data_IF_745659571799
#
_entry.id   IF_745659571799
#
_cell.length_a   1.000
_cell.length_b   1.000
_cell.length_c   1.000
_cell.angle_alpha   90.00
_cell.angle_beta   90.00
_cell.angle_gamma   90.00
#
_symmetry.space_group_name_H-M   'P 1'
#
loop_
_entity.id
_entity.type
_entity.pdbx_description
1 polymer ?
#
# COMPACT_ATOMS: atom_id res chain seq x y z
N UNK A 1 6.49 -5.97 -4.78
CA UNK A 1 6.92 -7.44 -4.19
C UNK A 1 7.07 -7.70 -2.93
N UNK A 2 8.77 -6.72 -2.16
CA UNK A 2 8.13 -7.17 -1.10
C UNK A 2 7.50 -6.98 0.13
N UNK A 3 6.79 -6.06 0.15
CA UNK A 3 5.71 -5.51 0.66
C UNK A 3 4.00 -6.79 0.78
N UNK A 4 4.26 -7.33 -0.55
CA UNK A 4 3.46 -8.48 -0.72
C UNK A 4 3.77 -9.56 0.25
N UNK A 5 4.87 -10.00 -0.03
CA UNK A 5 5.46 -10.93 0.93
C UNK A 5 5.53 -10.83 2.70
N UNK A 6 5.97 -9.37 2.70
CA UNK A 6 5.66 -9.35 4.27
C UNK A 6 4.30 -9.36 4.39
N UNK A 7 3.29 -8.92 4.00
CA UNK A 7 1.97 -9.39 4.35
C UNK A 7 1.91 -10.78 3.95
N UNK A 8 2.36 -11.92 3.71
CA UNK A 8 1.69 -13.36 3.11
C UNK A 8 1.03 -13.38 2.41
N UNK A 9 1.53 -12.53 1.10
CA UNK A 9 0.99 -12.59 -0.30
C UNK A 9 2.17 -13.15 -1.46
N UNK A 10 2.08 -13.88 -1.65
CA UNK A 10 3.36 -14.09 -2.88
C UNK A 10 3.67 -12.95 -3.91
N UNK A 11 4.99 -12.35 -3.74
CA UNK A 11 5.40 -11.57 -4.88
C UNK A 11 5.27 -11.08 -5.95
N UNK A 12 4.87 -11.64 -6.70
CA UNK A 12 4.62 -12.13 -8.13
C UNK A 12 2.71 -11.38 -8.56
N UNK A 13 2.22 -11.74 -7.31
CA UNK A 13 0.70 -10.91 -7.71
C UNK A 13 1.16 -9.97 -7.69
N UNK A 14 1.64 -8.36 -7.31
CA UNK A 14 2.08 -7.61 -7.82
C UNK A 14 2.14 -7.36 -9.37
N UNK A 15 2.84 -7.98 -9.86
CA UNK A 15 2.52 -8.39 -11.87
C UNK A 15 1.56 -8.07 -12.39
N UNK A 16 0.41 -8.90 -11.56
CA UNK A 16 -0.50 -9.06 -12.57
C UNK A 16 -1.71 -7.62 -12.44
N UNK A 17 -2.04 -7.22 -13.07
CA UNK A 17 -3.12 -5.60 -13.66
C UNK A 17 -3.80 -6.08 -12.96
N UNK A 18 -4.77 -4.99 -12.15
CA UNK A 18 -6.06 -5.61 -11.56
C UNK A 18 -5.67 -6.07 -10.57
N UNK A 19 -5.00 -7.64 -10.01
CA UNK A 19 -4.99 -8.07 -8.79
C UNK A 19 -4.19 -7.66 -7.90
N UNK A 20 -3.19 -7.36 -8.93
CA UNK A 20 -2.21 -6.02 -8.07
C UNK A 20 -3.34 -5.24 -7.01
N UNK A 21 -4.18 -4.47 -7.30
CA UNK A 21 -4.43 -3.72 -6.58
C UNK A 21 -6.18 -4.48 -5.86
N UNK A 22 -6.25 -5.26 -6.22
CA UNK A 22 -7.14 -6.00 -5.24
C UNK A 22 -6.32 -6.80 -4.18
N UNK A 23 -5.09 -7.47 -4.47
CA UNK A 23 -4.31 -7.50 -3.13
C UNK A 23 -4.08 -6.79 -2.32
N UNK A 24 -3.60 -5.26 -3.27
CA UNK A 24 -3.25 -4.27 -2.49
C UNK A 24 -4.19 -3.64 -0.71
N UNK A 25 -5.71 -3.55 -1.50
CA UNK A 25 -7.07 -3.69 -0.58
C UNK A 25 -6.48 -4.36 0.25
N UNK A 26 -6.28 -5.03 0.23
CA UNK A 26 -6.24 -6.59 0.96
C UNK A 26 -5.13 -6.62 2.04
N UNK A 27 -4.08 -6.00 1.68
CA UNK A 27 -3.03 -5.42 2.49
C UNK A 27 -3.15 -4.75 3.34
N UNK A 28 -4.00 -3.36 2.77
CA UNK A 28 -4.37 -2.51 3.46
C UNK A 28 -5.68 -2.49 4.63
N UNK A 29 -6.03 -3.74 4.68
CA UNK A 29 -7.20 -3.57 5.26
C UNK A 29 -8.32 -2.62 5.18
N UNK A 30 -8.66 -2.43 3.34
CA UNK A 30 -9.78 -1.44 3.19
C UNK A 30 -11.01 -1.97 2.17
N UNK A 31 -12.17 -1.79 2.31
CA UNK A 31 -13.11 -2.35 1.76
C UNK A 31 -12.92 -2.07 0.25
N UNK A 32 -13.21 -3.52 -0.22
CA UNK A 32 -13.18 -3.63 -1.53
C UNK A 32 -13.86 -2.69 -2.81
N UNK A 33 -14.99 -1.99 -2.21
CA UNK A 33 -15.26 -0.80 -2.98
C UNK A 33 -13.77 0.31 -3.37
N UNK A 34 -13.01 -0.01 -2.64
CA UNK A 34 -11.75 1.16 -3.12
C UNK A 34 -11.76 0.17 -4.65
N UNK A 35 -11.56 -0.36 -4.92
CA UNK A 35 -11.01 -0.98 -6.18
C UNK A 35 -11.86 -0.23 -7.27
N UNK A 36 -13.04 0.16 -7.12
CA UNK A 36 -14.36 0.74 -8.14
C UNK A 36 -13.64 2.27 -8.42
N UNK A 37 -13.03 3.03 -7.38
CA UNK A 37 -12.28 4.64 -7.55
C UNK A 37 -10.76 4.03 -7.75
N UNK A 38 -10.12 3.39 -7.73
CA UNK A 38 -8.70 3.05 -8.45
C UNK A 38 -8.98 3.14 -9.92
N UNK A 39 -10.35 2.43 -10.20
CA UNK A 39 -10.55 1.74 -11.63
C UNK A 39 -10.87 2.98 -12.57
N UNK A 40 -11.48 3.97 -11.54
CA UNK A 40 -12.34 5.41 -12.29
C UNK A 40 -10.92 6.14 -12.48
N UNK A 41 -10.90 6.91 -13.82
CA UNK A 41 -9.72 7.80 -14.56
C UNK A 41 -10.19 9.23 -13.64
N UNK A 42 -8.56 9.93 -13.34
CA UNK A 42 -8.49 10.80 -12.74
C UNK A 42 -8.62 11.12 -11.01
N UNK A 43 -9.50 9.79 -10.41
CA UNK A 43 -9.87 9.34 -9.14
C UNK A 43 -8.67 8.50 -8.62
N UNK A 44 -8.54 7.55 -9.78
CA UNK A 44 -7.47 6.62 -9.49
C UNK A 44 -5.85 7.63 -8.85
N UNK A 45 -5.42 8.03 -9.57
CA UNK A 45 -4.59 9.36 -8.97
C UNK A 45 -4.43 9.37 -7.68
N UNK A 46 -5.71 10.12 -6.77
CA UNK A 46 -6.02 10.11 -5.43
C UNK A 46 -5.73 8.65 -4.94
N UNK A 47 -6.09 7.83 -5.37
CA UNK A 47 -6.13 6.30 -4.60
C UNK A 47 -5.41 5.98 -4.71
N UNK A 48 -4.23 6.08 -5.47
CA UNK A 48 -2.61 5.81 -5.41
C UNK A 48 -1.95 6.21 -4.36
N UNK A 49 -2.09 7.48 -4.12
CA UNK A 49 -1.97 8.29 -3.22
C UNK A 49 -1.98 7.71 -1.60
N UNK A 50 -3.69 7.47 -1.60
CA UNK A 50 -4.02 6.90 -0.25
C UNK A 50 -4.06 5.84 -0.20
N UNK A 51 -3.63 4.88 -1.31
CA UNK A 51 -3.19 3.26 -0.47
C UNK A 51 -1.47 3.31 -0.26
N UNK A 52 -0.54 4.55 -0.70
CA UNK A 52 0.62 4.63 -0.34
C UNK A 52 0.46 5.13 1.48
N UNK A 53 -0.17 6.14 1.46
CA UNK A 53 -0.40 6.55 2.77
C UNK A 53 -0.99 5.31 4.02
N UNK A 54 -1.90 4.63 3.25
CA UNK A 54 -2.19 3.51 4.01
C UNK A 54 -1.81 2.56 4.36
N UNK A 55 -0.62 2.16 2.63
CA UNK A 55 0.18 1.42 3.62
C UNK A 55 1.26 1.93 4.30
N UNK A 56 1.92 2.77 4.45
CA UNK A 56 2.65 3.61 5.34
C UNK A 56 2.38 3.37 6.63
N UNK A 57 0.27 3.72 7.24
CA UNK A 57 0.35 3.50 8.31
C UNK A 57 0.29 2.04 8.66
N UNK A 58 0.14 1.29 7.69
CA UNK A 58 0.26 -0.61 8.46
C UNK A 58 1.79 -1.07 8.88
N UNK A 59 2.84 -0.31 8.11
CA UNK A 59 4.16 -0.27 8.87
C UNK A 59 4.13 0.71 10.28
N UNK A 60 3.10 1.28 11.25
CA UNK A 60 3.27 1.95 12.05
C UNK A 60 3.33 3.32 11.61
N UNK A 61 3.63 3.95 10.68
CA UNK A 61 4.13 4.83 10.30
C UNK A 61 3.22 6.06 10.37
N UNK A 62 2.71 6.31 11.09
CA UNK A 62 1.82 7.50 11.54
C UNK A 62 1.39 8.80 12.02
N UNK A 63 3.11 9.34 11.67
CA UNK A 63 3.68 10.76 11.30
C UNK A 63 2.80 11.27 10.30
N UNK A 64 2.51 12.51 10.56
CA UNK A 64 2.12 13.22 9.56
C UNK A 64 3.02 13.83 8.19
N UNK A 65 4.12 13.86 8.84
CA UNK A 65 5.07 14.10 7.97
C UNK A 65 6.39 12.93 7.23
N UNK A 66 5.80 11.16 7.72
CA UNK A 66 5.84 10.03 7.06
C UNK A 66 4.81 9.93 6.07
N UNK A 67 3.77 10.00 6.63
CA UNK A 67 2.09 10.54 5.56
C UNK A 67 2.71 10.84 3.91
N UNK A 68 3.19 12.66 4.08
CA UNK A 68 3.54 13.22 3.60
C UNK A 68 4.52 12.59 2.37
N UNK A 69 5.60 12.29 2.96
CA UNK A 69 6.91 11.79 2.18
C UNK A 69 6.11 10.55 1.76
N UNK A 70 5.70 9.45 2.02
CA UNK A 70 4.69 8.11 1.25
C UNK A 70 3.95 8.89 0.28
N UNK A 71 3.14 10.05 0.47
CA UNK A 71 2.66 10.26 -0.99
C UNK A 71 3.00 11.01 -1.89
N UNK A 72 4.30 11.84 -1.34
CA UNK A 72 5.06 13.03 -2.49
C UNK A 72 6.28 11.81 -3.27
N UNK A 73 6.78 11.06 -2.48
CA UNK A 73 7.80 9.87 -2.48
C UNK A 73 7.21 8.20 -2.64
N UNK A 74 6.10 7.83 -3.06
CA UNK A 74 5.91 6.41 -3.24
C UNK A 74 6.79 5.55 -3.77
N UNK A 75 7.30 5.89 -4.86
CA UNK A 75 8.41 4.54 -5.50
C UNK A 75 10.10 4.72 -4.80
N UNK A 76 10.22 5.73 -4.13
CA UNK A 76 11.14 5.63 -3.01
C UNK A 76 10.60 5.01 -1.85
N UNK A 77 9.31 5.30 -0.92
CA UNK A 77 8.66 4.99 0.23
C UNK A 77 8.95 3.35 0.29
N UNK A 78 7.83 3.29 -1.05
CA UNK A 78 7.65 1.57 -0.41
C UNK A 78 8.37 0.74 -0.96
N UNK A 79 9.30 0.74 -1.40
CA UNK A 79 10.66 -0.15 -1.22
C UNK A 79 10.91 0.09 -0.36
N UNK A 80 11.19 1.00 0.37
CA UNK A 80 12.05 1.26 1.64
C UNK A 80 11.31 0.47 2.87
N UNK A 81 10.13 0.99 2.67
CA UNK A 81 9.28 -0.22 3.51
C UNK A 81 9.22 -1.36 3.22
N UNK A 82 9.03 -1.97 2.48
CA UNK A 82 9.22 -3.16 2.17
C UNK A 82 10.52 -3.91 2.06
N UNK A 83 11.74 -3.07 1.88
CA UNK A 83 13.06 -4.31 2.19
C UNK A 83 13.94 -3.54 3.78
N UNK A 84 13.41 -2.74 4.69
CA UNK A 84 14.22 -2.58 5.75
C UNK A 84 13.77 -3.70 6.73
N UNK A 85 14.28 -4.00 7.39
CA UNK A 85 14.00 -5.52 7.87
C UNK A 85 13.43 -5.46 9.37
N UNK A 86 13.84 -3.86 9.77
CA UNK A 86 12.94 -3.98 11.23
C UNK A 86 11.76 -3.22 11.06
N UNK A 87 11.18 -3.06 9.83
CA UNK A 87 9.52 -2.41 9.70
C UNK A 87 9.07 -3.92 8.95
N UNK A 88 8.07 -3.92 10.11
CA UNK A 88 7.38 -4.98 10.70
C UNK A 88 5.61 -4.75 9.77
N UNK A 89 5.23 -5.33 9.16
CA UNK A 89 3.67 -5.44 8.52
C UNK A 89 3.16 -5.92 9.71
N UNK A 90 2.12 -4.57 10.14
CA UNK A 90 1.32 -4.64 11.64
C UNK A 90 -0.41 -4.60 10.40
N UNK A 91 -0.63 -5.95 10.72
CA UNK A 91 -1.95 -5.96 10.48
C UNK A 91 -2.82 -5.22 11.55
N UNK A 92 -3.72 -3.98 10.73
CA UNK A 92 -4.31 -2.71 11.22
C UNK A 92 -5.47 -3.67 11.77
N UNK A 93 -5.68 -4.09 13.27
CA UNK A 93 -6.52 -4.86 14.08
C UNK A 93 -7.88 -3.63 13.96
N UNK A 94 -8.59 -3.78 13.36
CA UNK A 94 -10.47 -3.12 13.38
C UNK A 94 -10.12 -2.57 15.15
#
# INVERSE_FOLDING_TARGET
MKIFEKAGYAGWMAFIPFYNAYIWVKIIEKPMWWLIFAFLPFINVFMWFLFTVETAKTFNKNLLWEQALAAVFPFAYLPYLGFSKDEKYQKKAE
#
